data_IF_793506176989
#
_entry.id   IF_793506176989
#
_cell.length_a   1.000
_cell.length_b   1.000
_cell.length_c   1.000
_cell.angle_alpha   90.00
_cell.angle_beta   90.00
_cell.angle_gamma   90.00
#
_symmetry.space_group_name_H-M   'P 1'
#
loop_
_entity.id
_entity.type
_entity.pdbx_description
1 polymer ?
#
# COMPACT_ATOMS: atom_id res chain seq x y z
N UNK A 1 -7.01 -20.27 -8.42
CA UNK A 1 -5.79 -19.88 -9.23
C UNK A 1 -5.23 -18.42 -8.22
N UNK A 2 -4.18 -18.53 -7.35
CA UNK A 2 -3.47 -17.37 -7.70
C UNK A 2 -3.06 -16.56 -8.16
N UNK A 3 -2.95 -15.40 -8.48
CA UNK A 3 -1.65 -14.39 -10.08
C UNK A 3 -0.60 -14.82 -9.55
N UNK A 4 0.01 -15.03 -10.86
CA UNK A 4 1.40 -15.22 -10.76
C UNK A 4 1.83 -13.47 -11.04
N UNK A 5 2.34 -13.06 -9.59
CA UNK A 5 2.58 -11.82 -9.69
C UNK A 5 2.51 -11.33 -7.80
N UNK A 6 3.28 -12.00 -7.40
CA UNK A 6 3.29 -11.16 -5.50
C UNK A 6 4.21 -10.37 -5.58
N UNK A 7 3.85 -9.13 -4.72
CA UNK A 7 4.53 -8.01 -4.27
C UNK A 7 6.22 -8.68 -4.11
N UNK A 8 6.93 -8.00 -4.68
CA UNK A 8 8.66 -8.06 -4.28
C UNK A 8 8.57 -8.13 -2.91
N UNK A 9 10.10 -9.28 -2.57
CA UNK A 9 10.16 -9.30 -0.79
C UNK A 9 10.05 -7.99 -0.90
N UNK A 10 9.76 -7.55 0.55
CA UNK A 10 10.29 -6.12 1.01
C UNK A 10 9.28 -6.62 2.77
N UNK A 11 9.75 -6.34 3.98
CA UNK A 11 9.41 -6.26 5.25
C UNK A 11 8.55 -4.69 4.91
N UNK A 12 7.16 -5.14 5.71
CA UNK A 12 6.28 -4.16 6.09
C UNK A 12 6.72 -3.25 7.56
N UNK A 13 6.08 -2.35 7.43
CA UNK A 13 6.09 -1.50 9.00
C UNK A 13 5.38 0.19 9.05
N UNK A 14 5.34 0.49 10.07
CA UNK A 14 4.04 1.70 10.19
C UNK A 14 2.62 1.59 9.19
N UNK A 15 2.02 0.55 9.12
CA UNK A 15 0.92 0.17 8.68
C UNK A 15 0.14 0.89 9.47
N UNK A 16 -0.94 1.61 8.98
CA UNK A 16 -2.11 2.81 9.68
C UNK A 16 -2.80 1.88 8.75
N UNK A 17 -4.38 1.82 9.04
CA UNK A 17 -5.58 1.45 8.25
C UNK A 17 -6.21 2.26 9.06
N UNK A 18 -7.11 3.04 8.56
CA UNK A 18 -8.15 4.21 8.19
C UNK A 18 -9.49 3.72 7.86
N UNK A 19 -10.66 3.44 8.09
CA UNK A 19 -12.31 3.81 7.83
C UNK A 19 -13.07 5.22 7.99
N UNK A 20 -13.46 5.11 6.72
CA UNK A 20 -14.50 6.39 7.02
C UNK A 20 -15.99 5.87 6.95
N UNK A 21 -17.23 6.11 8.21
CA UNK A 21 -18.03 5.28 7.63
C UNK A 21 -17.64 3.17 7.36
N UNK A 22 -18.39 3.01 6.43
CA UNK A 22 -19.07 1.33 6.06
C UNK A 22 -18.05 1.02 4.89
N UNK A 23 -17.97 2.24 3.86
CA UNK A 23 -17.98 2.20 2.14
C UNK A 23 -16.30 2.79 2.04
N UNK A 24 -15.36 2.95 2.87
CA UNK A 24 -14.23 3.74 2.33
C UNK A 24 -13.81 3.69 3.52
N UNK A 25 -12.05 3.31 3.20
CA UNK A 25 -10.92 3.40 3.37
C UNK A 25 -9.76 3.93 3.32
N UNK A 26 -9.15 4.08 4.15
CA UNK A 26 -7.48 4.36 3.91
C UNK A 26 -6.38 3.30 4.23
N UNK A 27 -5.57 2.60 3.36
CA UNK A 27 -4.30 2.02 3.98
C UNK A 27 -3.07 2.40 3.57
N UNK A 28 -2.20 2.75 4.38
CA UNK A 28 -0.93 3.41 4.45
C UNK A 28 0.32 2.50 5.21
N UNK A 29 1.47 2.81 4.21
CA UNK A 29 2.49 1.61 4.56
C UNK A 29 3.59 1.94 4.21
N UNK A 30 4.50 2.06 5.11
CA UNK A 30 5.66 2.03 4.64
C UNK A 30 6.90 0.52 4.55
N UNK A 31 7.60 0.54 3.52
CA UNK A 31 8.19 -0.99 2.92
C UNK A 31 9.41 -0.60 2.80
N UNK A 32 10.19 -1.51 3.09
CA UNK A 32 12.16 -1.33 3.11
C UNK A 32 12.13 -2.62 1.91
N UNK A 33 12.85 -2.84 1.12
CA UNK A 33 13.12 -3.95 -0.01
C UNK A 33 14.58 -3.75 0.29
N UNK A 34 15.06 -5.53 0.26
CA UNK A 34 16.47 -5.64 0.23
C UNK A 34 17.28 -5.49 -1.00
N UNK A 35 18.28 -4.55 -0.61
CA UNK A 35 19.13 -3.50 -1.60
C UNK A 35 18.85 -1.89 -1.64
N UNK A 36 18.06 -1.70 -1.18
CA UNK A 36 17.34 -0.40 -1.51
C UNK A 36 18.13 0.44 -0.53
N UNK A 37 18.57 1.90 -0.60
CA UNK A 37 19.16 2.25 0.06
C UNK A 37 18.21 3.46 1.25
N UNK A 38 17.26 3.56 1.02
CA UNK A 38 15.83 3.94 1.70
C UNK A 38 14.67 3.29 1.84
N UNK A 39 13.64 3.38 2.55
CA UNK A 39 11.97 3.05 2.91
C UNK A 39 11.16 3.71 1.80
N UNK A 40 10.34 2.78 0.69
CA UNK A 40 9.54 3.60 0.15
C UNK A 40 8.36 3.38 0.97
N UNK A 41 6.94 4.55 0.77
CA UNK A 41 5.55 4.55 0.88
C UNK A 41 4.65 3.73 -0.04
N UNK A 42 3.45 2.90 0.74
CA UNK A 42 2.43 2.87 -0.08
C UNK A 42 1.17 3.38 0.24
N UNK A 43 0.32 3.97 -0.24
CA UNK A 43 -0.97 4.55 0.03
C UNK A 43 -1.98 3.93 -0.88
N UNK A 44 -3.12 3.70 -0.38
CA UNK A 44 -4.08 3.06 -1.00
C UNK A 44 -5.72 3.37 -0.80
N UNK A 45 -6.45 4.15 -1.41
CA UNK A 45 -7.68 4.55 -0.81
C UNK A 45 -8.65 2.80 -1.63
N UNK A 46 -9.34 2.50 -0.54
CA UNK A 46 -10.52 1.77 -1.10
C UNK A 46 -11.84 1.77 -0.76
N UNK A 47 -12.58 1.14 -1.85
CA UNK A 47 -14.12 1.48 -1.87
C UNK A 47 -14.74 0.11 -1.85
N UNK A 48 -15.94 -0.03 -0.70
CA UNK A 48 -16.79 -0.83 -1.13
C UNK A 48 -17.32 -1.37 -2.07
N UNK A 49 -17.22 -1.62 -3.18
CA UNK A 49 -18.42 -2.21 -4.30
C UNK A 49 -19.40 -3.41 -3.52
N UNK A 50 -20.38 -3.78 -4.25
CA UNK A 50 -21.19 -4.32 -4.11
C UNK A 50 -20.56 -6.12 -4.11
N UNK A 51 -19.61 -5.80 -4.50
CA UNK A 51 -18.74 -7.55 -4.73
C UNK A 51 -18.08 -7.25 -4.03
N UNK A 52 -17.33 -6.01 -3.00
CA UNK A 52 -16.29 -6.47 -1.58
C UNK A 52 -15.14 -4.96 -2.30
N UNK A 53 -14.46 -5.11 -1.02
CA UNK A 53 -13.55 -3.90 -0.95
C UNK A 53 -12.26 -4.12 -2.35
N UNK A 54 -12.36 -2.99 -2.92
CA UNK A 54 -11.61 -2.47 -4.14
C UNK A 54 -10.51 -1.69 -4.07
N UNK A 55 -9.50 -1.28 -4.04
CA UNK A 55 -8.58 -0.30 -4.85
C UNK A 55 -9.24 0.53 -5.45
N UNK A 56 -9.16 1.81 -4.76
CA UNK A 56 -9.53 2.22 -6.27
C UNK A 56 -8.60 3.58 -6.75
N UNK A 57 -7.77 3.93 -5.86
CA UNK A 57 -6.43 4.82 -6.34
C UNK A 57 -5.32 3.80 -5.32
N UNK A 58 -4.56 4.11 -5.83
CA UNK A 58 -2.50 3.83 -5.21
C UNK A 58 -1.44 4.55 -5.80
N UNK A 59 -0.76 4.88 -4.57
CA UNK A 59 0.40 5.84 -5.21
C UNK A 59 1.53 5.05 -4.31
N UNK A 60 2.85 4.64 -5.12
CA UNK A 60 3.99 4.29 -4.38
C UNK A 60 4.98 5.08 -4.88
N UNK A 61 5.83 5.53 -3.56
CA UNK A 61 7.08 5.77 -4.34
C UNK A 61 8.16 5.48 -3.20
N UNK A 62 9.37 5.69 -3.84
CA UNK A 62 10.68 5.62 -3.05
C UNK A 62 11.08 6.93 -2.32
N UNK A 63 11.40 7.03 -1.36
CA UNK A 63 11.91 8.52 -0.70
C UNK A 63 13.10 8.68 -1.15
N UNK A 64 13.41 10.09 -2.02
CA UNK A 64 14.47 10.14 -2.83
C UNK A 64 15.80 10.63 -1.85
N UNK A 65 16.48 11.18 -2.24
CA UNK A 65 17.69 11.74 -1.75
C UNK A 65 16.54 13.29 -1.54
N UNK A 66 16.92 14.09 -0.40
CA UNK A 66 16.37 15.25 -0.44
C UNK A 66 17.69 16.16 -0.93
N UNK A 67 17.84 16.72 -1.81
CA UNK A 67 19.04 17.63 -2.03
C UNK A 67 19.26 18.48 -1.13
#
# INVERSE_FOLDING_TARGET
MARVGGSPQRSIFNTVITTFGTDFATANTEFQREGAPRPGRQSQSWVRMPEGWRVVSAHISMLGEGN
#
